data_IF_975637297837
#
_entry.id   IF_975637297837
#
_cell.length_a   1.000
_cell.length_b   1.000
_cell.length_c   1.000
_cell.angle_alpha   90.00
_cell.angle_beta   90.00
_cell.angle_gamma   90.00
#
_symmetry.space_group_name_H-M   'P 1'
#
loop_
_entity.id
_entity.type
_entity.pdbx_description
1 polymer ?
#
# COMPACT_ATOMS: atom_id res chain seq x y z
N UNK A 1 34.82 2.48 -4.34
CA UNK A 1 33.60 3.10 -4.07
C UNK A 1 33.49 4.50 -4.26
N UNK A 2 33.16 4.96 -4.67
CA UNK A 2 32.66 6.73 -4.37
C UNK A 2 31.77 6.79 -3.52
N UNK A 3 32.03 7.15 -2.21
CA UNK A 3 31.23 7.23 -1.21
C UNK A 3 30.42 8.49 -0.91
N UNK A 4 30.35 9.30 -1.86
CA UNK A 4 29.14 10.63 -2.78
C UNK A 4 28.64 10.40 -3.49
N UNK A 5 28.66 9.34 -4.26
CA UNK A 5 27.78 8.68 -5.09
C UNK A 5 26.85 8.28 -4.13
N UNK A 6 27.51 7.21 -3.64
CA UNK A 6 26.43 6.06 -2.54
C UNK A 6 25.63 7.28 -1.58
N UNK A 7 26.29 7.85 -1.55
CA UNK A 7 25.54 8.71 0.06
C UNK A 7 24.06 9.39 -0.74
N UNK A 8 24.39 10.34 -1.85
CA UNK A 8 23.08 10.62 -2.91
C UNK A 8 22.20 10.03 -3.26
N UNK A 9 22.61 8.72 -3.85
CA UNK A 9 21.81 7.56 -3.89
C UNK A 9 20.75 6.86 -2.57
N UNK A 10 21.72 7.14 -1.90
CA UNK A 10 20.64 6.55 -0.37
C UNK A 10 19.62 7.85 0.11
N UNK A 11 20.23 9.22 -0.07
CA UNK A 11 19.52 10.22 0.35
C UNK A 11 18.04 10.08 -0.86
N UNK A 12 18.01 9.65 -1.92
CA UNK A 12 17.01 9.50 -3.15
C UNK A 12 16.24 8.05 -3.05
N UNK A 13 16.93 6.84 -2.70
CA UNK A 13 16.22 5.63 -2.82
C UNK A 13 15.67 5.47 -1.24
N UNK A 14 15.86 5.76 -0.39
CA UNK A 14 15.50 5.69 0.90
C UNK A 14 14.51 6.28 1.23
N UNK A 15 13.66 7.78 0.87
CA UNK A 15 12.66 8.07 0.71
C UNK A 15 11.39 7.40 -0.02
N UNK A 16 12.23 7.19 -1.62
CA UNK A 16 11.06 6.39 -2.51
C UNK A 16 10.86 4.60 -1.70
N UNK A 17 11.82 4.46 -1.44
CA UNK A 17 11.63 2.74 -0.80
C UNK A 17 10.66 2.93 0.22
N UNK A 18 10.63 3.88 1.67
CA UNK A 18 9.87 3.53 2.75
C UNK A 18 8.62 4.00 2.01
N UNK A 19 8.17 5.48 0.92
CA UNK A 19 7.10 5.73 0.64
C UNK A 19 6.33 4.42 0.26
N UNK A 20 6.81 4.00 -0.98
CA UNK A 20 6.63 3.02 -1.97
C UNK A 20 5.92 1.54 -0.91
N UNK A 21 6.85 1.38 0.01
CA UNK A 21 6.40 0.29 1.08
C UNK A 21 5.41 0.46 1.94
N UNK A 22 5.19 1.96 2.05
CA UNK A 22 3.58 2.33 3.00
C UNK A 22 2.92 2.78 2.45
N UNK A 23 2.98 2.87 1.18
CA UNK A 23 1.60 2.80 -0.22
C UNK A 23 1.47 1.51 -0.12
N UNK A 24 2.41 0.35 -0.68
CA UNK A 24 1.98 -1.21 -0.91
C UNK A 24 1.44 -1.37 0.31
N UNK A 25 1.86 -1.12 1.12
CA UNK A 25 1.06 -1.49 2.43
C UNK A 25 -0.28 -1.83 3.21
N UNK A 26 -0.40 -0.42 2.63
CA UNK A 26 -2.32 0.07 2.65
C UNK A 26 -3.28 -0.85 1.44
N UNK A 27 -2.10 -1.13 -0.29
CA UNK A 27 -2.84 -1.99 -0.79
C UNK A 27 -2.93 -3.53 -1.08
N UNK A 28 -1.98 -3.65 0.02
CA UNK A 28 -1.93 -5.66 0.54
C UNK A 28 -0.79 -6.02 -0.98
N UNK A 29 -0.29 -4.93 -1.71
CA UNK A 29 0.58 -4.66 -3.12
C UNK A 29 2.22 -5.74 -2.70
N UNK A 30 2.62 -6.56 -2.05
CA UNK A 30 3.37 -7.21 -1.46
C UNK A 30 4.63 -5.89 -1.47
N UNK A 31 4.16 -5.28 -0.34
CA UNK A 31 5.42 -4.38 0.35
C UNK A 31 6.97 -4.06 0.20
N UNK A 32 7.06 -5.26 0.52
CA UNK A 32 8.40 -5.50 1.08
C UNK A 32 8.86 -5.91 -0.40
N UNK A 33 8.52 -6.46 -1.39
CA UNK A 33 9.08 -6.38 -2.53
C UNK A 33 9.54 -5.52 -3.30
N UNK A 34 8.66 -4.30 -3.33
CA UNK A 34 8.24 -3.12 -4.15
C UNK A 34 9.54 -2.40 -3.19
N UNK A 35 9.91 -2.36 -2.16
CA UNK A 35 10.52 -1.41 -1.66
C UNK A 35 12.19 -1.48 -1.56
N UNK A 36 12.04 -3.09 -1.70
CA UNK A 36 13.42 -3.56 -1.84
C UNK A 36 14.10 -3.18 -2.76
N UNK A 37 13.00 -3.39 -3.81
CA UNK A 37 13.58 -3.51 -5.44
C UNK A 37 13.60 -1.75 -5.60
N UNK A 38 12.63 -1.07 -5.18
CA UNK A 38 13.28 0.68 -5.42
C UNK A 38 14.77 0.81 -4.95
N UNK A 39 15.19 0.09 -3.65
CA UNK A 39 15.95 0.25 -2.77
C UNK A 39 17.58 -0.33 -3.34
N UNK A 40 17.02 -1.18 -3.84
CA UNK A 40 18.23 -2.01 -4.41
C UNK A 40 18.86 -1.80 -6.18
N UNK A 41 17.81 -1.50 -6.71
CA UNK A 41 17.64 -0.28 -7.82
C UNK A 41 18.60 0.71 -7.67
N UNK A 42 18.15 1.47 -7.09
CA UNK A 42 18.53 2.81 -6.71
C UNK A 42 19.70 3.18 -6.27
N UNK A 43 20.41 2.10 -5.21
CA UNK A 43 21.91 2.09 -4.21
C UNK A 43 23.04 1.61 -5.39
N UNK A 44 22.39 0.17 -6.04
CA UNK A 44 23.28 -0.58 -6.50
C UNK A 44 23.31 -0.49 -8.23
N UNK A 45 22.52 -0.81 -8.77
CA UNK A 45 22.51 -0.97 -10.57
C UNK A 45 22.54 -0.10 -11.11
N UNK A 46 22.95 1.20 -10.87
CA UNK A 46 22.78 2.05 -12.25
C UNK A 46 24.11 3.08 -11.63
N UNK A 47 24.96 2.62 -10.62
CA UNK A 47 26.34 3.26 -9.92
C UNK A 47 25.61 5.13 -10.03
N UNK A 48 26.01 5.87 -9.92
CA UNK A 48 25.90 7.56 -10.62
C UNK A 48 24.40 7.52 -10.16
N UNK A 49 23.62 6.87 -11.61
CA UNK A 49 22.17 6.73 -12.14
C UNK A 49 21.25 6.30 -11.21
N UNK A 50 21.87 5.62 -9.70
CA UNK A 50 20.37 5.48 -9.01
C UNK A 50 19.26 6.08 -8.81
N UNK A 51 19.24 7.51 -8.59
CA UNK A 51 17.64 7.71 -8.87
C UNK A 51 17.31 7.60 -9.82
N UNK A 52 17.80 7.51 -11.02
CA UNK A 52 16.71 7.30 -12.54
C UNK A 52 16.26 5.81 -11.84
N UNK A 53 16.93 4.85 -11.63
CA UNK A 53 16.57 3.38 -11.38
C UNK A 53 15.45 3.41 -10.68
N UNK A 54 15.72 4.34 -9.06
CA UNK A 54 14.42 4.04 -8.45
C UNK A 54 13.37 5.00 -9.21
N UNK A 55 12.99 5.95 -9.94
CA UNK A 55 11.94 6.76 -10.15
C UNK A 55 11.55 5.62 -11.13
N UNK A 56 11.88 4.54 -12.12
CA UNK A 56 11.55 3.74 -13.46
C UNK A 56 10.95 2.81 -12.22
N UNK A 57 11.39 1.88 -11.24
CA UNK A 57 10.77 1.44 -10.39
C UNK A 57 9.55 1.86 -10.13
N UNK A 58 9.69 3.39 -9.37
CA UNK A 58 8.05 3.87 -9.00
C UNK A 58 7.34 4.22 -9.69
N UNK A 59 7.67 4.36 -11.29
CA UNK A 59 6.98 4.44 -12.53
C UNK A 59 5.99 3.08 -12.53
N UNK A 60 6.80 2.05 -12.32
CA UNK A 60 6.03 0.70 -12.55
C UNK A 60 5.44 0.05 -11.42
N UNK A 61 5.79 1.05 -10.41
CA UNK A 61 4.87 0.59 -9.42
C UNK A 61 3.68 1.15 -9.29
N UNK A 62 3.56 2.61 -9.41
CA UNK A 62 2.11 3.59 -10.04
C UNK A 62 1.13 2.91 -11.12
N UNK A 63 2.04 2.37 -11.74
CA UNK A 63 1.39 1.67 -13.04
C UNK A 63 0.36 0.20 -12.72
N UNK A 64 1.10 -0.54 -11.98
CA UNK A 64 0.38 -1.88 -11.89
C UNK A 64 -0.30 -1.89 -10.67
N UNK A 65 0.02 -0.68 -9.47
CA UNK A 65 -0.20 -1.07 -8.06
C UNK A 65 -2.21 -0.67 -8.30
N UNK A 66 -2.58 -1.67 -7.17
CA UNK A 66 -4.48 -1.60 -7.31
C UNK A 66 -4.56 -0.26 -6.79
N UNK A 67 -5.70 -0.01 -8.06
CA UNK A 67 -6.37 1.55 -7.61
C UNK A 67 -7.75 1.63 -6.90
N UNK A 68 -7.88 2.17 -6.43
CA UNK A 68 -9.60 2.30 -5.48
C UNK A 68 -9.15 3.93 -4.74
N UNK A 69 -10.24 3.73 -3.57
CA UNK A 69 -10.22 4.87 -3.07
C UNK A 69 -9.89 4.12 -1.87
N UNK A 70 -8.81 4.91 -1.39
CA UNK A 70 -8.40 5.14 0.13
C UNK A 70 -9.00 5.06 1.25
N UNK A 71 -9.86 4.48 2.34
CA UNK A 71 -10.06 4.81 3.38
C UNK A 71 -9.57 4.72 4.94
N UNK A 72 -9.56 4.83 5.89
CA UNK A 72 -9.29 4.97 7.04
C UNK A 72 -9.31 4.05 7.89
N UNK A 73 -8.63 3.09 8.39
CA UNK A 73 -9.52 2.05 8.85
C UNK A 73 -9.41 2.44 11.03
N UNK A 74 -10.54 1.77 10.94
CA UNK A 74 -11.75 2.24 12.32
C UNK A 74 -10.70 2.23 13.69
N UNK A 75 -9.77 0.75 13.29
CA UNK A 75 -8.96 0.02 14.42
C UNK A 75 -7.90 0.96 14.33
N UNK A 76 -7.05 0.78 13.16
CA UNK A 76 -5.62 1.09 13.84
C UNK A 76 -5.06 2.28 13.10
N UNK A 77 -6.51 3.37 12.77
CA UNK A 77 -6.21 4.83 11.94
C UNK A 77 -5.33 4.85 10.54
N UNK A 78 -4.96 3.65 10.44
CA UNK A 78 -4.23 3.92 9.18
C UNK A 78 -5.20 3.31 7.97
N UNK A 79 -4.35 4.21 6.40
CA UNK A 79 -4.43 4.17 4.93
C UNK A 79 -4.89 2.75 4.81
N UNK A 80 -5.98 2.23 4.33
CA UNK A 80 -6.13 1.03 3.64
C UNK A 80 -7.49 1.20 2.48
N UNK A 81 -6.91 0.39 1.30
CA UNK A 81 -7.60 0.10 0.22
C UNK A 81 -9.30 -0.17 0.36
N UNK A 82 -10.19 0.30 -0.26
CA UNK A 82 -11.74 0.62 0.22
C UNK A 82 -12.20 -0.81 0.52
N UNK A 83 -12.19 -1.46 -0.76
CA UNK A 83 -12.57 -2.85 -1.21
C UNK A 83 -11.94 -4.38 -0.45
N UNK A 84 -10.71 -3.79 0.37
CA UNK A 84 -10.26 -4.99 1.40
C UNK A 84 -11.30 -5.45 2.40
N UNK A 85 -11.39 -6.67 2.19
CA UNK A 85 -12.16 -7.59 3.55
C UNK A 85 -11.68 -7.14 4.76
N UNK A 86 -9.66 -6.87 4.72
CA UNK A 86 -9.27 -7.23 6.20
C UNK A 86 -7.68 -5.77 5.95
N UNK A 87 -7.92 -5.06 7.45
CA UNK A 87 -6.94 -4.51 7.26
C UNK A 87 -5.35 -5.24 6.97
N UNK A 88 -4.83 -4.71 6.05
CA UNK A 88 -3.86 -5.47 5.95
C UNK A 88 -2.05 -5.14 7.08
N UNK A 89 -2.68 -3.61 7.95
CA UNK A 89 -2.08 -3.23 8.81
C UNK A 89 -2.56 -3.81 10.79
N UNK A 90 -3.31 -3.99 10.54
CA UNK A 90 -3.87 -4.58 11.83
C UNK A 90 -4.89 -5.99 11.75
N UNK A 91 -4.96 -6.31 10.82
CA UNK A 91 -6.07 -7.36 10.40
C UNK A 91 -7.23 -7.49 10.45
N UNK A 92 -7.63 -6.24 11.56
CA UNK A 92 -9.32 -5.97 11.45
C UNK A 92 -9.52 -6.25 10.15
N UNK A 93 -11.52 -6.41 10.86
CA UNK A 93 -12.51 -6.92 9.42
C UNK A 93 -12.94 -5.58 8.73
N UNK A 94 -12.70 -4.97 7.99
CA UNK A 94 -13.22 -3.70 6.66
C UNK A 94 -14.41 -4.07 6.80
N UNK A 95 -14.39 -5.02 5.88
CA UNK A 95 -16.23 -5.31 5.45
C UNK A 95 -16.32 -6.80 6.07
N UNK A 96 -17.88 -6.65 6.63
CA UNK A 96 -18.99 -7.94 6.52
C UNK A 96 -19.54 -8.32 5.82
N UNK A 97 -20.22 -9.61 5.68
CA UNK A 97 -21.12 -10.16 4.96
C UNK A 97 -22.75 -10.10 5.94
N UNK A 98 -23.27 -9.35 4.52
CA UNK A 98 -24.73 -9.29 5.63
C UNK A 98 -25.71 -11.04 5.76
N UNK A 99 -26.02 -11.20 6.60
CA UNK A 99 -26.68 -12.84 7.11
C UNK A 99 -28.20 -12.77 6.05
N UNK A 100 -28.70 -11.78 5.87
CA UNK A 100 -29.77 -11.71 5.06
C UNK A 100 -29.40 -11.96 3.37
N UNK A 101 -28.55 -11.06 2.62
CA UNK A 101 -28.30 -10.87 1.44
C UNK A 101 -27.32 -11.25 0.85
N UNK A 102 -26.08 -11.48 1.78
CA UNK A 102 -24.91 -11.46 1.34
C UNK A 102 -24.13 -10.75 1.04
N UNK A 103 -24.39 -9.82 0.82
CA UNK A 103 -23.65 -8.32 0.55
C UNK A 103 -22.80 -8.25 1.27
N UNK A 104 -21.55 -7.73 0.74
CA UNK A 104 -20.51 -7.54 1.36
C UNK A 104 -20.61 -5.74 1.80
N UNK A 105 -20.74 -5.65 3.23
CA UNK A 105 -20.94 -4.37 3.94
C UNK A 105 -19.53 -4.04 4.37
N UNK A 106 -19.37 -2.56 4.11
CA UNK A 106 -19.01 -2.23 5.54
C UNK A 106 -18.95 -2.63 7.00
N UNK A 107 -17.99 -2.71 7.53
CA UNK A 107 -18.11 -2.75 9.26
C UNK A 107 -18.44 -2.10 10.20
N UNK A 108 -18.28 -0.51 9.94
CA UNK A 108 -19.26 0.32 10.33
C UNK A 108 -20.22 0.64 10.19
N UNK A 109 -20.95 0.25 8.74
CA UNK A 109 -22.40 0.46 9.09
C UNK A 109 -22.98 -0.15 10.17
N UNK A 110 -24.71 0.08 10.61
CA UNK A 110 -25.43 -0.33 11.05
C UNK A 110 -26.36 -1.36 10.60
N UNK A 111 -26.28 -0.71 9.45
CA UNK A 111 -27.50 -1.07 8.38
C UNK A 111 -27.11 -1.45 7.19
N UNK A 112 -27.64 -2.72 6.58
CA UNK A 112 -27.24 -3.26 5.02
C UNK A 112 -27.57 -2.05 4.02
N UNK A 113 -26.77 -1.46 3.06
CA UNK A 113 -26.88 -0.48 2.39
C UNK A 113 -28.50 -1.06 0.99
N UNK A 114 -28.22 -2.43 0.93
CA UNK A 114 -28.86 -3.36 0.18
C UNK A 114 -30.57 -3.49 0.46
N UNK A 115 -30.36 -4.11 1.55
CA UNK A 115 -31.63 -4.78 2.13
C UNK A 115 -31.90 -4.48 3.89
N UNK A 116 -31.39 -3.25 4.00
CA UNK A 116 -32.15 -2.27 5.15
C UNK A 116 -32.23 -3.14 6.50
N UNK A 117 -31.28 -4.36 6.62
CA UNK A 117 -31.57 -4.79 7.93
C UNK A 117 -30.89 -4.52 8.68
N UNK A 118 -30.48 -4.64 10.06
CA UNK A 118 -29.59 -4.56 10.82
C UNK A 118 -28.19 -5.30 10.75
N UNK A 119 -27.44 -5.09 11.07
CA UNK A 119 -25.96 -6.27 11.18
C UNK A 119 -25.67 -6.08 12.41
N UNK A 120 -26.28 -6.96 13.17
CA UNK A 120 -25.52 -7.45 14.48
C UNK A 120 -24.03 -7.80 14.98
#
# INVERSE_FOLDING_TARGET
>A
MNWTALAINLVFAGPVAYWTYSDAKGRDANPILWAATALLVGLFFLGPLGPIGAAIVLIIYLLVRPKGAMRICPYCKKKALDWLAFCPHCKGALKRDCYRCFAAVDAENEFCPNCHTKLS
#
